data_IF_081946334669
#
_entry.id   IF_081946334669
#
_cell.length_a   1.000
_cell.length_b   1.000
_cell.length_c   1.000
_cell.angle_alpha   90.00
_cell.angle_beta   90.00
_cell.angle_gamma   90.00
#
_symmetry.space_group_name_H-M   'P 1'
#
loop_
_entity.id
_entity.type
_entity.pdbx_description
1 polymer ?
#
# COMPACT_ATOMS: atom_id res chain seq x y z
N UNK A 1 -14.30 -0.93 -67.35
CA UNK A 1 -14.78 -0.52 -66.02
C UNK A 1 -14.52 -1.53 -64.65
N UNK A 2 -14.43 -1.01 -63.66
CA UNK A 2 -14.36 -2.07 -63.11
C UNK A 2 -15.66 -2.22 -62.21
N UNK A 3 -16.24 -3.61 -62.09
CA UNK A 3 -17.59 -3.97 -61.69
C UNK A 3 -17.29 -3.71 -60.10
N UNK A 4 -17.83 -2.51 -59.81
CA UNK A 4 -18.05 -1.95 -57.96
C UNK A 4 -18.25 -3.47 -57.46
N UNK A 5 -17.67 -4.22 -56.82
CA UNK A 5 -18.04 -5.42 -55.91
C UNK A 5 -18.72 -4.69 -54.67
N UNK A 6 -19.81 -5.36 -54.46
CA UNK A 6 -20.79 -5.43 -54.23
C UNK A 6 -20.66 -5.50 -52.11
N UNK A 7 -20.63 -4.75 -51.15
CA UNK A 7 -19.94 -4.69 -50.04
C UNK A 7 -21.07 -4.36 -48.83
N UNK A 8 -21.40 -6.11 -49.08
CA UNK A 8 -22.98 -6.01 -48.09
C UNK A 8 -22.57 -5.67 -46.72
N UNK A 9 -21.80 -5.93 -46.03
CA UNK A 9 -20.95 -5.68 -44.55
C UNK A 9 -21.36 -3.87 -44.16
N UNK A 10 -21.33 -2.85 -45.44
CA UNK A 10 -21.39 -1.81 -45.71
C UNK A 10 -23.10 -1.23 -45.07
N UNK A 11 -23.88 -2.31 -45.34
CA UNK A 11 -25.20 -1.72 -45.49
C UNK A 11 -25.75 -2.52 -43.86
N UNK A 12 -25.30 -2.57 -42.87
CA UNK A 12 -25.32 -3.33 -41.78
C UNK A 12 -24.86 -3.00 -40.51
N UNK A 13 -25.32 -2.04 -39.09
CA UNK A 13 -24.63 -1.26 -37.91
C UNK A 13 -24.10 -2.32 -37.41
N UNK A 14 -22.52 -2.35 -36.66
CA UNK A 14 -21.51 -3.06 -36.55
C UNK A 14 -22.13 -2.54 -34.89
N UNK A 15 -22.39 -3.79 -33.94
CA UNK A 15 -22.64 -4.35 -33.03
C UNK A 15 -21.03 -4.51 -32.12
N UNK A 16 -21.16 -4.03 -31.09
CA UNK A 16 -20.16 -4.07 -30.18
C UNK A 16 -19.52 -5.39 -29.51
N UNK A 17 -20.87 -5.93 -29.39
CA UNK A 17 -21.27 -7.40 -28.57
C UNK A 17 -22.50 -8.12 -29.45
N UNK A 18 -22.39 -9.19 -29.20
CA UNK A 18 -22.91 -10.62 -30.10
C UNK A 18 -23.95 -11.51 -29.14
N UNK A 19 -22.91 -11.84 -27.96
CA UNK A 19 -23.70 -12.36 -26.26
C UNK A 19 -23.36 -11.38 -25.11
N UNK A 20 -24.09 -12.01 -24.25
CA UNK A 20 -24.55 -11.66 -22.73
C UNK A 20 -22.72 -11.35 -22.24
N UNK A 21 -21.74 -12.45 -22.95
CA UNK A 21 -20.78 -12.59 -22.23
C UNK A 21 -19.41 -11.93 -22.92
N UNK A 22 -19.86 -11.42 -24.24
CA UNK A 22 -18.98 -10.09 -24.80
C UNK A 22 -19.59 -8.95 -24.24
N UNK A 23 -20.92 -8.64 -23.62
CA UNK A 23 -21.19 -7.34 -23.48
C UNK A 23 -20.37 -7.51 -21.99
N UNK A 24 -20.26 -8.74 -21.05
CA UNK A 24 -19.92 -8.32 -19.94
C UNK A 24 -18.47 -7.55 -19.94
N UNK A 25 -17.53 -8.56 -20.58
CA UNK A 25 -16.11 -8.19 -21.23
C UNK A 25 -15.88 -6.78 -21.19
N UNK A 26 -16.74 -6.07 -22.24
CA UNK A 26 -16.82 -4.94 -22.69
C UNK A 26 -16.98 -3.89 -21.50
N UNK A 27 -17.72 -4.09 -21.25
CA UNK A 27 -18.40 -3.53 -19.39
C UNK A 27 -17.13 -3.86 -18.60
N UNK A 28 -16.17 -4.28 -18.00
CA UNK A 28 -15.10 -4.42 -17.22
C UNK A 28 -14.42 -3.71 -17.75
N UNK A 29 -14.08 -3.69 -19.63
CA UNK A 29 -12.88 -3.11 -20.20
C UNK A 29 -13.56 -1.55 -19.87
N UNK A 30 -14.75 -1.61 -19.88
CA UNK A 30 -15.46 0.36 -19.89
C UNK A 30 -14.93 0.51 -18.25
N UNK A 31 -14.86 -0.08 -17.29
CA UNK A 31 -14.93 0.43 -16.12
C UNK A 31 -13.37 0.36 -15.91
N UNK A 32 -12.14 -0.54 -16.08
CA UNK A 32 -10.97 0.09 -16.27
C UNK A 32 -10.38 1.28 -16.76
N UNK A 33 -10.66 0.93 -18.14
CA UNK A 33 -10.81 2.55 -18.76
C UNK A 33 -11.40 4.02 -18.17
N UNK A 34 -12.62 3.52 -17.52
CA UNK A 34 -12.98 4.62 -16.71
C UNK A 34 -12.05 5.17 -15.56
N UNK A 35 -11.29 4.44 -14.77
CA UNK A 35 -11.23 4.53 -13.76
C UNK A 35 -9.60 4.90 -14.21
N UNK A 36 -8.84 4.34 -14.93
CA UNK A 36 -7.32 5.30 -15.36
C UNK A 36 -7.48 6.42 -16.02
N UNK A 37 -8.83 6.94 -16.67
CA UNK A 37 -8.84 7.85 -17.16
C UNK A 37 -9.16 9.03 -16.00
N UNK A 38 -10.38 8.66 -14.74
CA UNK A 38 -10.17 9.38 -13.56
C UNK A 38 -8.83 9.48 -12.61
N UNK A 39 -8.30 8.63 -12.82
CA UNK A 39 -6.88 8.85 -11.60
C UNK A 39 -6.30 9.66 -12.66
N UNK A 40 -6.04 9.86 -14.48
CA UNK A 40 -5.52 10.80 -14.94
C UNK A 40 -5.95 12.38 -14.63
N UNK A 41 -7.32 11.99 -14.43
CA UNK A 41 -7.65 13.70 -14.63
C UNK A 41 -7.28 13.99 -12.72
N UNK A 42 -7.41 13.36 -12.13
CA UNK A 42 -7.22 13.58 -10.52
C UNK A 42 -5.69 13.99 -10.24
N UNK A 43 -4.59 13.29 -10.90
CA UNK A 43 -3.33 13.18 -11.34
C UNK A 43 -3.28 15.11 -11.40
N UNK A 44 -3.78 15.65 -12.75
CA UNK A 44 -4.06 16.46 -13.11
C UNK A 44 -4.37 17.92 -12.77
N UNK A 45 -5.30 17.25 -12.19
CA UNK A 45 -6.45 18.59 -11.10
C UNK A 45 -5.19 18.73 -9.94
N UNK A 46 -4.47 17.55 -9.14
CA UNK A 46 -3.39 17.68 -7.95
C UNK A 46 -2.08 18.74 -8.29
N UNK A 47 -1.60 18.74 -9.53
CA UNK A 47 -0.74 19.76 -10.81
C UNK A 47 -0.86 20.78 -10.53
N UNK A 48 -2.06 20.95 -10.40
CA UNK A 48 -3.07 22.24 -10.63
C UNK A 48 -3.32 23.21 -9.67
N UNK A 49 -2.82 22.29 -8.17
CA UNK A 49 -3.34 23.11 -7.13
C UNK A 49 -5.08 22.87 -7.08
N UNK A 50 -5.62 22.39 -7.55
CA UNK A 50 -7.36 22.65 -8.18
C UNK A 50 -7.90 21.59 -6.29
N UNK A 51 -7.05 20.77 -6.13
CA UNK A 51 -7.40 19.86 -5.41
C UNK A 51 -6.78 19.71 -3.86
N UNK A 52 -7.16 19.85 -2.55
CA UNK A 52 -6.25 19.57 -1.40
C UNK A 52 -5.21 18.10 -1.34
N UNK A 53 -4.17 18.51 -0.67
CA UNK A 53 -3.35 17.07 -0.69
C UNK A 53 -4.36 16.17 0.24
N UNK A 54 -4.69 16.69 1.16
CA UNK A 54 -5.69 15.14 1.98
C UNK A 54 -6.77 14.45 0.69
N UNK A 55 -7.50 14.97 0.19
CA UNK A 55 -8.82 15.04 -0.49
C UNK A 55 -8.14 14.06 -1.91
N UNK A 56 -7.06 14.69 -2.21
CA UNK A 56 -6.17 14.05 -3.00
C UNK A 56 -5.77 12.40 -2.94
N UNK A 57 -5.15 12.36 -1.73
CA UNK A 57 -4.87 11.27 -1.05
C UNK A 57 -5.41 10.17 -0.64
N UNK A 58 -6.56 10.86 0.21
CA UNK A 58 -7.97 9.69 -0.07
C UNK A 58 -8.27 9.35 -1.52
N UNK A 59 -8.85 10.37 -2.31
CA UNK A 59 -9.39 9.51 -4.09
C UNK A 59 -8.11 8.98 -4.48
N UNK A 60 -6.93 9.34 -4.43
CA UNK A 60 -6.11 8.19 -5.51
C UNK A 60 -5.78 7.20 -4.74
N UNK A 61 -6.25 7.11 -3.64
CA UNK A 61 -5.76 5.63 -2.73
C UNK A 61 -6.97 4.68 -3.42
N UNK A 62 -7.94 5.18 -2.90
CA UNK A 62 -9.03 4.58 -3.54
C UNK A 62 -9.28 4.52 -5.04
N UNK A 63 -8.92 5.06 -6.16
CA UNK A 63 -8.77 5.10 -7.13
C UNK A 63 -8.04 3.91 -7.72
N UNK A 64 -6.66 3.91 -6.72
CA UNK A 64 -6.00 2.75 -6.75
C UNK A 64 -6.44 1.01 -6.61
N UNK A 65 -6.87 1.05 -5.72
CA UNK A 65 -7.50 -0.25 -4.97
C UNK A 65 -8.74 -0.73 -6.18
N UNK A 66 -9.57 0.34 -6.73
CA UNK A 66 -10.15 0.24 -7.91
C UNK A 66 -9.52 -0.48 -8.57
N UNK A 67 -8.64 0.21 -9.56
CA UNK A 67 -8.27 -0.28 -10.43
C UNK A 67 -7.38 -1.38 -11.03
N UNK A 68 -7.05 -1.95 -9.13
CA UNK A 68 -6.59 -3.11 -8.86
C UNK A 68 -7.61 -4.47 -9.50
N UNK A 69 -8.57 -4.08 -8.80
CA UNK A 69 -10.13 -4.96 -9.12
C UNK A 69 -10.58 -4.72 -10.45
N UNK A 70 -10.18 -3.74 -11.22
CA UNK A 70 -11.05 -3.38 -12.38
C UNK A 70 -9.52 -4.54 -13.48
N UNK A 71 -8.19 -4.39 -12.85
CA UNK A 71 -7.58 -4.43 -13.84
C UNK A 71 -7.72 -6.10 -13.55
N UNK A 72 -8.12 -7.06 -12.27
CA UNK A 72 -8.27 -7.95 -12.40
C UNK A 72 -9.08 -9.09 -13.10
N UNK A 73 -9.85 -7.84 -13.35
CA UNK A 73 -10.97 -8.68 -14.59
C UNK A 73 -11.20 -8.70 -15.96
N UNK A 74 -10.22 -7.84 -16.41
CA UNK A 74 -9.30 -7.60 -17.88
C UNK A 74 -8.63 -8.35 -17.95
N UNK A 75 -7.99 -8.82 -17.43
CA UNK A 75 -6.71 -9.13 -16.93
C UNK A 75 -6.29 -10.62 -17.91
N UNK A 76 -6.18 -10.78 -19.34
CA UNK A 76 -6.12 -12.00 -19.82
C UNK A 76 -4.92 -12.04 -20.45
N UNK A 77 -4.58 -13.41 -21.47
CA UNK A 77 -3.25 -13.54 -22.01
C UNK A 77 -3.64 -11.88 -23.36
N UNK A 78 -4.72 -11.31 -23.80
CA UNK A 78 -4.94 -10.14 -24.68
C UNK A 78 -3.93 -8.91 -23.96
N UNK A 79 -4.46 -8.70 -22.85
CA UNK A 79 -4.07 -7.89 -21.84
C UNK A 79 -3.18 -8.11 -20.44
N UNK A 80 -2.30 -9.00 -20.50
CA UNK A 80 -1.07 -8.93 -19.50
C UNK A 80 -0.79 -7.72 -18.55
N UNK A 81 -0.66 -6.84 -19.35
CA UNK A 81 -0.57 -5.50 -18.33
C UNK A 81 -1.12 -4.56 -18.56
N UNK A 82 -1.32 -3.38 -18.05
CA UNK A 82 -2.10 -1.95 -18.08
C UNK A 82 -1.16 -1.69 -19.46
N UNK A 83 -0.14 -1.43 -19.85
CA UNK A 83 0.57 -1.11 -21.30
C UNK A 83 0.27 -1.58 -21.89
N UNK A 84 0.05 -2.71 -22.14
CA UNK A 84 -1.09 -3.61 -23.14
C UNK A 84 -2.23 -2.99 -23.64
N UNK A 85 -3.18 -3.28 -22.84
CA UNK A 85 -4.64 -2.37 -22.48
C UNK A 85 -4.48 -1.14 -22.97
N UNK A 86 -3.51 0.11 -22.18
CA UNK A 86 -3.61 1.25 -22.62
C UNK A 86 -3.31 1.60 -24.11
N UNK A 87 -2.19 0.74 -24.83
CA UNK A 87 -1.92 0.65 -26.14
C UNK A 87 -3.00 0.36 -26.97
N UNK A 88 -3.52 -0.64 -26.42
CA UNK A 88 -4.91 -1.20 -27.63
C UNK A 88 -5.92 -0.23 -27.60
N UNK A 89 -6.30 0.27 -26.25
CA UNK A 89 -7.55 1.34 -26.45
C UNK A 89 -6.59 2.63 -26.45
N UNK A 90 -5.39 3.08 -26.92
CA UNK A 90 -5.16 4.77 -27.25
C UNK A 90 -5.58 5.26 -25.87
N UNK A 91 -5.23 4.82 -24.78
CA UNK A 91 -5.31 5.94 -23.62
C UNK A 91 -4.01 6.60 -23.20
N UNK A 92 -3.95 7.73 -23.22
CA UNK A 92 -2.84 8.57 -23.35
C UNK A 92 -3.02 9.42 -21.80
N UNK A 93 -2.39 8.20 -21.04
CA UNK A 93 -2.69 8.80 -19.13
C UNK A 93 -1.45 8.44 -18.53
N UNK A 94 -0.25 8.76 -18.89
CA UNK A 94 1.04 8.80 -18.04
C UNK A 94 1.18 9.24 -17.06
N UNK A 95 0.54 9.90 -16.34
CA UNK A 95 0.18 10.48 -14.62
C UNK A 95 -0.35 9.22 -14.46
N UNK A 96 -1.26 8.56 -14.56
CA UNK A 96 -2.07 7.75 -14.16
C UNK A 96 -0.97 6.04 -14.40
N UNK A 97 -0.06 6.44 -15.15
CA UNK A 97 0.47 4.74 -15.49
C UNK A 97 1.64 5.52 -14.37
N UNK A 98 2.36 6.20 -14.04
CA UNK A 98 3.21 6.08 -13.43
C UNK A 98 2.89 6.18 -12.08
N UNK A 99 1.68 6.58 -11.76
CA UNK A 99 1.04 6.69 -10.44
C UNK A 99 0.44 4.91 -10.17
N UNK A 100 0.28 4.18 -11.05
CA UNK A 100 -0.37 2.70 -11.06
C UNK A 100 0.87 2.18 -10.95
N UNK A 101 2.20 2.31 -11.62
CA UNK A 101 3.62 2.19 -11.22
C UNK A 101 4.08 1.68 -10.16
N UNK A 102 4.05 3.03 -9.49
CA UNK A 102 4.26 3.39 -8.08
C UNK A 102 3.35 2.69 -6.99
N UNK A 103 2.15 2.57 -6.87
CA UNK A 103 0.68 1.99 -6.12
C UNK A 103 0.96 2.72 -5.35
N UNK A 104 1.09 4.08 -4.90
CA UNK A 104 0.84 4.79 -3.81
C UNK A 104 0.52 6.07 -4.66
N UNK A 105 -0.01 7.00 -3.83
CA UNK A 105 -0.64 8.64 -4.17
C UNK A 105 0.91 9.17 -4.14
N UNK A 106 1.09 10.30 -4.93
CA UNK A 106 2.49 11.25 -4.93
C UNK A 106 2.70 11.74 -3.53
N UNK A 107 1.81 11.88 -2.41
CA UNK A 107 2.18 12.27 -1.10
C UNK A 107 2.85 11.79 -0.84
N UNK A 108 2.58 10.15 -0.89
CA UNK A 108 3.25 9.70 0.25
C UNK A 108 4.54 8.96 -0.34
N UNK A 109 5.73 9.91 0.45
CA UNK A 109 6.63 9.28 -0.25
C UNK A 109 7.16 7.75 0.63
N UNK A 110 7.41 7.37 -1.04
CA UNK A 110 8.60 6.21 -0.60
C UNK A 110 10.14 6.35 0.12
N UNK A 111 10.13 4.93 1.02
CA UNK A 111 11.14 5.13 2.29
C UNK A 111 12.85 4.98 1.32
N UNK A 112 12.32 5.09 -0.14
CA UNK A 112 13.33 4.69 -0.88
C UNK A 112 14.04 3.97 -1.24
N UNK A 113 13.35 2.49 -1.04
CA UNK A 113 14.33 1.07 -0.77
C UNK A 113 14.83 1.20 0.55
N UNK A 114 14.76 2.45 1.65
CA UNK A 114 15.01 1.59 2.78
C UNK A 114 14.09 1.16 4.06
N UNK A 115 13.08 0.42 3.26
CA UNK A 115 11.93 -0.14 3.87
C UNK A 115 12.39 -1.39 4.45
N UNK A 116 13.39 -2.24 3.72
CA UNK A 116 13.43 -3.42 3.96
C UNK A 116 14.65 -3.32 5.20
N UNK A 117 15.79 -2.03 5.10
CA UNK A 117 16.66 -1.44 6.32
C UNK A 117 15.68 -1.37 7.63
N UNK A 118 14.57 -0.21 6.83
CA UNK A 118 13.70 0.06 8.13
C UNK A 118 13.15 -1.49 9.06
N UNK A 119 12.25 -2.47 7.94
CA UNK A 119 11.92 -3.42 8.77
C UNK A 119 13.02 -4.33 9.85
N UNK A 120 14.77 -4.30 8.88
CA UNK A 120 15.20 -5.15 9.86
C UNK A 120 15.38 -3.84 10.97
N UNK A 121 15.84 -2.62 11.20
CA UNK A 121 16.22 -2.24 12.30
C UNK A 121 14.97 -2.28 12.94
N UNK A 122 13.65 -1.95 12.87
CA UNK A 122 12.55 -2.58 13.80
C UNK A 122 12.52 -3.96 14.04
N UNK A 123 13.00 -4.94 13.56
CA UNK A 123 12.42 -6.26 13.79
C UNK A 123 14.01 -6.54 14.79
N UNK A 124 15.30 -5.72 14.99
CA UNK A 124 16.47 -6.06 15.30
C UNK A 124 15.87 -5.14 16.84
N UNK A 125 15.73 -3.95 16.99
CA UNK A 125 15.23 -3.10 18.11
C UNK A 125 14.36 -4.16 18.66
N UNK A 126 13.20 -4.40 18.31
CA UNK A 126 12.26 -6.01 19.09
C UNK A 126 12.87 -7.01 19.71
N UNK A 127 14.06 -7.48 19.07
CA UNK A 127 15.06 -8.74 19.71
C UNK A 127 15.73 -8.27 21.20
N UNK A 128 16.35 -6.89 20.30
CA UNK A 128 17.02 -6.15 21.55
C UNK A 128 16.24 -5.63 23.09
N UNK A 129 15.28 -4.97 22.93
CA UNK A 129 14.18 -5.02 24.39
C UNK A 129 13.68 -6.28 24.21
N UNK A 130 13.25 -7.21 24.04
CA UNK A 130 13.32 -8.82 24.54
C UNK A 130 13.91 -9.22 25.01
N UNK A 131 15.50 -9.31 24.61
CA UNK A 131 16.56 -9.54 25.72
C UNK A 131 16.98 -8.54 26.94
N UNK A 132 17.04 -7.53 26.48
CA UNK A 132 16.69 -7.01 27.80
C UNK A 132 16.26 -7.43 29.10
N UNK A 133 15.05 -7.71 28.62
CA UNK A 133 13.95 -7.91 29.19
C UNK A 133 14.08 -9.35 29.99
N UNK A 134 14.57 -10.35 29.35
CA UNK A 134 14.85 -11.52 29.62
C UNK A 134 16.14 -11.77 30.62
N UNK A 135 16.78 -10.65 30.45
CA UNK A 135 18.03 -10.26 31.13
C UNK A 135 18.06 -9.80 32.37
N UNK A 136 16.39 -9.32 33.04
CA UNK A 136 16.36 -8.97 34.09
C UNK A 136 16.87 -7.49 34.03
N UNK A 137 17.25 -7.39 32.85
CA UNK A 137 17.33 -5.54 32.67
C UNK A 137 16.32 -4.43 32.57
N UNK A 138 15.40 -3.97 33.98
CA UNK A 138 14.53 -3.36 33.74
C UNK A 138 14.39 -1.97 34.12
N UNK A 139 15.66 -1.45 34.09
CA UNK A 139 16.53 -0.01 34.56
C UNK A 139 15.86 1.27 33.61
N UNK A 140 14.82 2.47 33.52
CA UNK A 140 14.30 2.94 32.71
C UNK A 140 15.10 3.90 31.63
N UNK A 141 16.74 4.38 32.65
CA UNK A 141 17.52 4.69 31.27
C UNK A 141 18.02 3.68 30.70
N UNK A 142 17.94 2.62 30.43
CA UNK A 142 18.32 0.93 29.69
C UNK A 142 17.49 0.83 29.07
N UNK A 143 16.00 1.10 28.71
CA UNK A 143 14.73 0.61 28.08
C UNK A 143 14.66 1.45 27.56
N UNK A 144 14.16 3.22 27.57
CA UNK A 144 13.60 3.91 27.22
C UNK A 144 14.34 4.25 25.84
N UNK A 145 15.80 4.40 25.80
CA UNK A 145 16.40 4.82 24.60
C UNK A 145 16.15 3.74 23.18
N UNK A 146 16.08 2.43 23.52
CA UNK A 146 15.98 1.73 22.93
C UNK A 146 14.32 1.51 22.11
N UNK A 147 13.47 1.98 23.11
CA UNK A 147 11.70 2.06 22.97
C UNK A 147 11.53 3.47 22.03
N UNK A 148 12.54 4.33 22.52
CA UNK A 148 12.47 5.58 21.62
C UNK A 148 12.63 5.42 19.94
N UNK A 149 14.30 4.87 19.91
CA UNK A 149 14.44 4.43 18.73
C UNK A 149 13.85 3.60 17.70
N UNK A 150 12.72 2.56 18.36
CA UNK A 150 11.66 1.61 17.99
C UNK A 150 10.27 2.69 17.44
N UNK A 151 10.21 3.37 18.53
CA UNK A 151 8.69 4.45 18.20
C UNK A 151 9.01 5.09 17.09
N UNK A 152 10.25 6.05 16.63
CA UNK A 152 10.92 6.81 15.10
C UNK A 152 11.14 5.84 14.58
N UNK A 153 11.42 4.49 14.44
CA UNK A 153 11.88 3.79 13.22
C UNK A 153 10.49 3.27 12.36
N UNK A 154 9.66 3.17 13.74
CA UNK A 154 7.94 2.74 12.99
C UNK A 154 7.74 3.83 12.70
N UNK A 155 7.91 5.02 13.00
CA UNK A 155 7.17 6.42 12.09
C UNK A 155 7.55 6.38 10.88
N UNK A 156 8.64 6.36 11.21
CA UNK A 156 9.85 6.69 9.39
C UNK A 156 9.46 5.18 8.38
N UNK A 157 8.35 3.93 8.83
CA UNK A 157 8.09 3.06 7.94
C UNK A 157 6.51 3.27 7.32
N UNK A 158 6.46 3.86 6.51
CA UNK A 158 5.26 4.23 5.82
C UNK A 158 4.47 3.12 5.46
N UNK A 159 5.03 2.21 5.28
CA UNK A 159 3.63 1.14 5.00
C UNK A 159 3.20 0.47 6.42
N UNK A 160 3.79 1.13 8.04
CA UNK A 160 2.73 1.10 8.32
C UNK A 160 2.05 2.22 8.75
N UNK A 161 0.28 2.25 8.79
CA UNK A 161 -0.68 3.25 9.05
C UNK A 161 -0.26 3.94 10.08
N UNK A 162 -0.87 5.19 9.96
CA UNK A 162 -0.70 6.26 11.43
C UNK A 162 -1.41 5.78 12.78
N UNK A 163 -2.47 4.81 12.71
CA UNK A 163 -3.32 4.46 13.46
C UNK A 163 -2.93 3.03 13.74
N UNK A 164 -1.51 2.65 13.22
CA UNK A 164 -1.47 1.30 14.00
C UNK A 164 -1.04 0.74 15.25
N UNK A 165 -2.06 0.11 15.68
CA UNK A 165 -2.13 -0.15 17.57
C UNK A 165 -1.04 -0.80 17.63
N UNK A 166 0.40 -1.11 17.23
CA UNK A 166 1.45 -1.48 17.83
C UNK A 166 1.93 0.40 18.43
N UNK A 167 1.98 1.16 17.30
CA UNK A 167 2.49 2.61 17.72
C UNK A 167 1.95 2.95 18.96
N UNK A 168 0.72 2.67 19.22
CA UNK A 168 -0.07 3.52 20.21
C UNK A 168 0.57 2.85 21.75
N UNK A 169 0.67 1.26 21.45
CA UNK A 169 1.41 0.95 22.59
C UNK A 169 2.43 0.82 23.02
N UNK A 170 3.58 1.15 22.39
CA UNK A 170 4.76 2.07 22.44
C UNK A 170 4.67 3.49 22.56
N UNK A 171 3.63 4.22 22.00
CA UNK A 171 3.73 5.16 23.07
C UNK A 171 3.17 5.25 24.31
N UNK A 172 2.27 4.35 24.99
CA UNK A 172 1.91 4.33 26.12
C UNK A 172 3.04 3.94 26.98
N UNK A 173 4.14 2.69 26.91
CA UNK A 173 5.31 2.54 27.07
C UNK A 173 6.32 3.34 27.86
N UNK A 174 6.65 4.51 26.30
CA UNK A 174 7.36 5.85 26.17
C UNK A 174 6.79 6.74 27.48
N UNK A 175 5.53 6.82 27.73
CA UNK A 175 5.08 7.79 28.63
C UNK A 175 5.54 6.87 29.78
N UNK A 176 5.16 6.17 30.20
CA UNK A 176 5.52 5.42 31.52
C UNK A 176 7.00 5.49 31.83
N UNK A 177 7.78 5.00 31.00
CA UNK A 177 9.10 5.20 31.52
C UNK A 177 9.44 6.48 31.64
N UNK A 178 8.48 7.63 30.78
CA UNK A 178 9.05 8.58 30.56
C UNK A 178 8.76 9.44 32.04
N UNK A 179 7.45 8.74 32.99
CA UNK A 179 7.31 9.36 34.12
C UNK A 179 8.40 8.53 35.39
N UNK A 180 9.19 8.10 35.03
CA UNK A 180 10.11 7.26 35.63
C UNK A 180 11.41 8.00 36.27
N UNK A 181 12.24 7.73 37.24
CA UNK A 181 13.51 8.54 37.40
C UNK A 181 14.56 7.58 36.46
N UNK A 182 15.52 7.92 36.31
CA UNK A 182 16.41 7.39 35.46
C UNK A 182 16.67 6.05 36.09
N UNK A 183 16.77 5.90 37.34
CA UNK A 183 17.54 4.51 38.36
C UNK A 183 16.10 3.98 38.35
N UNK A 184 14.60 3.90 38.18
CA UNK A 184 13.69 3.52 38.34
C UNK A 184 13.12 2.10 37.64
N UNK A 185 13.40 1.22 38.36
CA UNK A 185 13.32 -0.40 37.58
C UNK A 185 11.65 -0.41 37.36
N UNK A 186 11.48 -1.58 35.98
CA UNK A 186 10.18 -2.00 35.88
C UNK A 186 9.86 -2.70 36.88
N UNK A 187 8.00 -3.39 37.66
CA UNK A 187 8.39 -4.09 38.52
C UNK A 187 8.18 -5.68 37.39
N UNK A 188 8.32 -6.83 38.18
CA UNK A 188 8.22 -8.36 37.33
C UNK A 188 7.04 -8.39 36.29
N UNK A 189 5.77 -7.44 37.18
CA UNK A 189 4.90 -7.85 36.60
C UNK A 189 4.98 -6.52 35.27
N UNK A 190 5.16 -5.58 35.30
CA UNK A 190 5.26 -4.69 34.36
C UNK A 190 6.29 -4.93 33.02
N UNK A 191 7.08 -5.69 33.73
CA UNK A 191 8.26 -6.14 32.62
C UNK A 191 7.87 -7.37 31.83
N UNK A 192 6.88 -8.36 32.45
CA UNK A 192 6.11 -9.11 31.94
C UNK A 192 5.12 -8.57 30.87
N UNK A 193 4.44 -7.71 31.12
CA UNK A 193 3.40 -6.92 30.21
C UNK A 193 4.30 -6.38 29.38
N UNK A 194 5.04 -5.44 29.44
CA UNK A 194 6.12 -4.96 28.25
C UNK A 194 6.51 -6.13 26.97
N UNK A 195 7.40 -7.39 28.12
CA UNK A 195 7.02 -8.65 26.99
C UNK A 195 6.63 -8.87 26.01
N UNK A 196 5.28 -9.53 26.68
CA UNK A 196 3.98 -9.51 25.84
C UNK A 196 3.81 -8.49 24.63
N UNK A 197 3.41 -7.43 25.35
CA UNK A 197 3.44 -6.04 24.07
C UNK A 197 4.41 -6.08 22.77
N UNK A 198 5.91 -6.29 23.36
CA UNK A 198 6.94 -6.58 22.19
C UNK A 198 6.53 -7.27 21.16
N UNK A 199 6.09 -8.35 21.88
CA UNK A 199 5.85 -9.78 21.00
C UNK A 199 5.04 -9.57 19.95
N UNK A 200 3.57 -9.15 20.68
CA UNK A 200 2.60 -9.20 19.92
C UNK A 200 2.48 -7.81 19.18
N UNK A 201 3.19 -6.82 19.17
CA UNK A 201 3.66 -6.02 18.10
C UNK A 201 4.61 -6.42 16.95
N UNK A 202 5.64 -7.06 17.52
CA UNK A 202 6.57 -7.19 16.37
C UNK A 202 5.94 -8.52 15.72
N UNK A 203 4.92 -9.75 15.70
CA UNK A 203 3.93 -10.33 15.01
C UNK A 203 3.35 -9.34 14.09
N UNK A 204 2.19 -8.47 15.03
CA UNK A 204 0.95 -7.31 13.75
C UNK A 204 2.26 -6.40 12.90
N UNK A 205 3.11 -6.18 13.09
CA UNK A 205 4.68 -5.40 12.40
C UNK A 205 4.96 -6.26 10.82
N UNK A 206 5.25 -7.50 11.17
CA UNK A 206 5.75 -8.89 10.88
C UNK A 206 4.77 -9.48 9.70
N UNK A 207 3.52 -9.25 10.29
CA UNK A 207 2.44 -9.64 9.58
C UNK A 207 1.66 -8.52 8.09
N UNK A 208 1.54 -7.12 9.10
CA UNK A 208 1.41 -6.11 7.41
C UNK A 208 2.47 -5.94 7.12
N UNK A 209 4.30 -6.03 7.08
CA UNK A 209 4.96 -5.93 6.17
C UNK A 209 5.39 -6.92 5.25
N UNK A 210 5.21 -8.33 5.58
CA UNK A 210 5.36 -9.51 4.98
C UNK A 210 3.95 -9.49 3.78
N UNK A 211 2.88 -9.32 4.71
CA UNK A 211 2.00 -10.06 3.71
C UNK A 211 1.61 -9.69 2.30
N UNK A 212 1.52 -8.25 1.75
CA UNK A 212 1.38 -8.07 1.12
C UNK A 212 2.07 -8.80 -0.29
N UNK A 213 2.96 -9.21 -0.15
CA UNK A 213 4.05 -9.73 -1.28
C UNK A 213 3.93 -11.30 -1.08
N UNK A 214 2.69 -11.65 -0.33
CA UNK A 214 2.36 -13.50 -0.59
C UNK A 214 1.13 -13.82 -1.18
N UNK A 215 0.75 -12.39 -1.81
CA UNK A 215 -0.70 -12.78 -3.08
C UNK A 215 -0.10 -13.18 -4.02
N UNK A 216 1.08 -12.59 -4.44
CA UNK A 216 1.85 -12.70 -6.12
C UNK A 216 2.24 -13.90 -6.21
N UNK A 217 2.92 -15.02 -5.28
CA UNK A 217 2.94 -16.12 -5.33
C UNK A 217 2.52 -17.23 -5.26
N UNK A 218 1.40 -17.53 -5.58
CA UNK A 218 0.52 -18.81 -5.48
C UNK A 218 0.11 -19.04 -6.68
N UNK A 219 0.06 -18.47 -7.76
CA UNK A 219 0.20 -19.05 -9.55
C UNK A 219 1.34 -19.43 -10.08
N UNK A 220 2.09 -20.68 -9.63
CA UNK A 220 2.61 -21.57 -10.37
C UNK A 220 2.48 -22.73 -10.38
#
# INVERSE_FOLDING_TARGET
MSVAQDRPELYEEVKLYKNAREREKHDNQADLYAVVNTLQHLEKAYIRDCVTPKEYTAACSKLLVQYRAAFKQVQSDQFPTIDAFARAFRLDCPAALERIKEDRPITIKDDKGNTSKCIADIVSLFITLMDKLRLEIKAMDQLHPDLRDLMDTMNRLSILSSDFNGKEKIAEWLQTLSNMSASDELSDTQAAVAAAVVVGVAAATTATTVMPAATVVQVQ
#
